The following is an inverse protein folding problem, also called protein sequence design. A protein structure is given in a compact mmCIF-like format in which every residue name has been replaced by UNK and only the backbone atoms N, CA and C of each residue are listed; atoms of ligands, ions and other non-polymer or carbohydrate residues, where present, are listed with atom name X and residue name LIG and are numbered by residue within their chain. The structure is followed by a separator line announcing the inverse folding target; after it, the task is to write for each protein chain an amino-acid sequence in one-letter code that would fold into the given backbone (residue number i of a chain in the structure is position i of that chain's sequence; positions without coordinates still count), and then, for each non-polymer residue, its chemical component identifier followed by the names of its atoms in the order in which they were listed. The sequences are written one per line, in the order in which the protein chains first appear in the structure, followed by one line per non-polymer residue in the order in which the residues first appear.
data_IF_220947089442
#
_entry.id   IF_220947089442
#
_cell.length_a   1.000
_cell.length_b   1.000
_cell.length_c   1.000
_cell.angle_alpha   90.00
_cell.angle_beta   90.00
_cell.angle_gamma   90.00
#
_symmetry.space_group_name_H-M   'P 1'
#
loop_
_entity.id
_entity.type
_entity.pdbx_description
1 polymer ?
#
# COMPACT_ATOMS: atom_id res chain seq x y z
N UNK A 1 18.39 -2.56 20.82
CA UNK A 1 18.21 -2.84 19.05
C UNK A 1 17.76 -4.36 18.98
N UNK A 2 16.77 -4.48 19.07
CA UNK A 2 15.91 -5.91 18.73
C UNK A 2 16.31 -6.31 17.79
N UNK A 3 17.40 -8.05 17.60
CA UNK A 3 17.71 -8.03 16.42
C UNK A 3 17.07 -9.04 15.84
N UNK A 4 16.04 -8.67 14.87
CA UNK A 4 15.34 -10.20 14.06
C UNK A 4 16.56 -11.06 13.37
N UNK A 5 16.37 -12.14 13.69
CA UNK A 5 17.10 -13.70 13.34
C UNK A 5 16.94 -14.00 12.14
N UNK A 6 15.50 -14.02 11.18
CA UNK A 6 15.09 -14.28 10.63
C UNK A 6 14.11 -13.52 9.86
N UNK A 7 14.01 -13.25 8.14
CA UNK A 7 12.99 -12.43 7.55
C UNK A 7 13.03 -13.41 6.55
N UNK A 8 12.07 -13.95 6.26
CA UNK A 8 11.62 -14.51 5.29
C UNK A 8 10.17 -13.41 4.63
N UNK A 9 10.55 -13.64 3.09
CA UNK A 9 10.02 -12.45 2.54
C UNK A 9 9.47 -13.21 1.06
N UNK A 10 8.11 -13.41 0.97
CA UNK A 10 7.59 -13.92 -0.19
C UNK A 10 6.99 -12.71 -0.88
N UNK A 11 6.84 -13.67 -2.11
CA UNK A 11 6.32 -12.49 -3.24
C UNK A 11 5.84 -13.08 -4.80
N UNK A 12 4.91 -13.70 -5.41
CA UNK A 12 4.71 -13.91 -6.21
C UNK A 12 5.12 -13.72 -7.86
N UNK A 13 5.49 -12.16 -7.84
CA UNK A 13 6.67 -12.41 -9.08
C UNK A 13 8.29 -12.53 -8.54
N UNK A 14 9.10 -13.54 -9.05
CA UNK A 14 10.25 -13.73 -9.25
C UNK A 14 11.03 -12.97 -9.33
N UNK A 15 10.76 -12.10 -10.53
CA UNK A 15 11.62 -10.85 -10.74
C UNK A 15 11.69 -9.77 -9.56
N UNK A 16 10.50 -9.61 -8.47
CA UNK A 16 11.23 -8.75 -7.64
C UNK A 16 11.68 -9.57 -6.55
N UNK A 17 11.79 -11.05 -6.56
CA UNK A 17 12.56 -11.91 -5.31
C UNK A 17 14.14 -11.55 -5.83
N UNK A 18 14.46 -11.74 -6.98
CA UNK A 18 15.97 -11.30 -7.42
C UNK A 18 16.01 -9.89 -7.37
N UNK A 19 15.17 -9.12 -7.47
CA UNK A 19 15.78 -7.36 -6.83
C UNK A 19 15.83 -7.24 -5.62
N UNK A 20 15.00 -8.27 -4.68
CA UNK A 20 15.40 -8.10 -3.43
C UNK A 20 16.36 -8.71 -2.59
N UNK A 21 16.89 -9.83 -3.29
CA UNK A 21 17.84 -10.85 -3.02
C UNK A 21 19.49 -10.25 -3.28
N UNK A 22 19.26 -9.17 -4.28
CA UNK A 22 20.54 -8.37 -4.84
C UNK A 22 20.95 -7.31 -3.72
N UNK A 23 19.69 -6.88 -2.87
CA UNK A 23 20.10 -5.76 -1.41
C UNK A 23 19.91 -6.58 -0.08
N UNK A 24 19.66 -7.91 0.04
CA UNK A 24 19.23 -8.36 1.08
C UNK A 24 20.85 -8.90 1.81
N UNK A 25 20.12 -8.57 3.08
CA UNK A 25 21.42 -9.32 4.04
C UNK A 25 21.54 -10.70 4.30
N UNK A 26 22.14 -11.48 5.22
CA UNK A 26 22.40 -13.08 5.38
C UNK A 26 21.08 -14.05 5.75
N UNK A 27 20.23 -13.27 6.36
CA UNK A 27 19.48 -13.36 7.38
C UNK A 27 18.06 -13.37 6.48
N UNK A 28 17.92 -13.48 5.55
CA UNK A 28 16.78 -13.19 4.54
C UNK A 28 16.59 -14.80 3.84
N UNK A 29 15.26 -15.29 3.96
CA UNK A 29 14.86 -16.57 3.12
C UNK A 29 14.14 -15.92 2.09
N UNK A 30 14.30 -16.33 0.75
CA UNK A 30 13.54 -15.80 -0.49
C UNK A 30 12.19 -17.16 -0.41
N UNK A 31 10.84 -16.51 -0.47
CA UNK A 31 9.85 -17.74 -1.25
C UNK A 31 8.83 -17.04 -2.36
N UNK A 32 9.59 -17.76 -3.25
CA UNK A 32 8.84 -17.72 -4.68
C UNK A 32 7.11 -18.31 -4.93
N UNK A 33 6.57 -17.71 -3.93
CA UNK A 33 4.80 -18.20 -3.73
C UNK A 33 3.51 -16.89 -3.48
N UNK A 34 2.71 -17.68 -3.50
CA UNK A 34 1.29 -16.53 -2.84
C UNK A 34 1.05 -16.31 -1.50
N UNK A 35 0.50 -15.45 -0.86
CA UNK A 35 0.01 -15.08 0.19
C UNK A 35 -0.91 -16.55 1.03
N UNK A 36 -1.88 -16.69 -0.14
CA UNK A 36 -2.64 -18.14 0.19
C UNK A 36 -1.99 -19.73 0.04
N UNK A 37 -0.43 -19.20 -0.35
CA UNK A 37 0.06 -20.66 -0.43
C UNK A 37 1.02 -20.61 0.87
N UNK A 38 1.36 -19.56 1.05
CA UNK A 38 2.48 -19.29 2.21
C UNK A 38 0.86 -19.91 3.68
N UNK A 39 -0.13 -19.73 3.48
CA UNK A 39 -1.10 -19.68 4.69
C UNK A 39 -1.25 -21.25 4.43
N UNK A 40 -1.14 -22.13 3.53
CA UNK A 40 -2.20 -23.57 3.52
C UNK A 40 -0.75 -24.23 3.91
N UNK A 41 0.49 -23.85 3.79
CA UNK A 41 1.85 -24.50 4.56
C UNK A 41 1.58 -24.09 6.56
N UNK A 42 0.66 -23.61 7.07
CA UNK A 42 0.27 -23.56 8.20
C UNK A 42 1.92 -23.06 9.12
N UNK A 43 2.81 -22.54 8.39
CA UNK A 43 4.48 -22.10 9.13
C UNK A 43 3.75 -20.69 9.79
N UNK A 44 4.57 -20.52 11.05
CA UNK A 44 3.94 -19.28 11.49
C UNK A 44 5.45 -18.73 11.91
N UNK A 45 5.24 -17.35 11.92
CA UNK A 45 6.27 -16.25 12.27
C UNK A 45 5.46 -15.09 13.37
N UNK A 46 7.04 -14.97 13.84
CA UNK A 46 6.76 -13.63 15.03
C UNK A 46 5.72 -12.94 14.94
N UNK A 47 6.36 -11.92 13.97
CA UNK A 47 5.83 -11.27 13.45
C UNK A 47 5.52 -11.35 11.68
N UNK A 48 4.50 -11.07 11.35
CA UNK A 48 3.77 -10.74 9.61
C UNK A 48 3.90 -9.18 9.63
N UNK A 49 4.39 -8.74 8.48
CA UNK A 49 4.18 -7.29 8.05
C UNK A 49 3.67 -7.56 6.19
N UNK A 50 2.72 -6.98 5.74
CA UNK A 50 2.08 -6.97 4.49
C UNK A 50 2.10 -5.44 4.11
N UNK A 51 2.52 -5.11 3.61
CA UNK A 51 2.53 -3.80 2.79
C UNK A 51 2.01 -3.74 1.26
N UNK A 52 1.45 -2.56 1.02
CA UNK A 52 0.88 -2.66 -0.57
C UNK A 52 0.41 -4.10 -1.70
N UNK A 53 -0.07 -4.65 -0.59
CA UNK A 53 -0.57 -6.18 -0.97
C UNK A 53 -1.66 -6.32 -1.83
N UNK A 54 -1.77 -6.23 -3.19
CA UNK A 54 -3.14 -6.70 -3.54
C UNK A 54 -4.02 -7.97 -3.26
N UNK A 55 -3.33 -8.96 -2.70
CA UNK A 55 -4.17 -10.12 -2.39
C UNK A 55 -5.19 -9.83 -1.23
N UNK A 56 -4.54 -8.54 -0.43
CA UNK A 56 -5.79 -8.59 0.66
C UNK A 56 -7.26 -7.52 0.39
N UNK A 57 -7.85 -7.79 -0.61
CA UNK A 57 -8.63 -7.15 -1.24
C UNK A 57 -10.16 -7.83 -0.38
N UNK A 58 -10.48 -8.27 0.29
CA UNK A 58 -10.75 -8.52 1.67
C UNK A 58 -11.09 -8.49 2.56
N UNK A 59 -11.67 -7.54 4.02
CA UNK A 59 -11.59 -8.21 4.95
C UNK A 59 -10.96 -9.30 5.73
N UNK A 60 -11.95 -10.01 5.47
CA UNK A 60 -11.92 -11.66 5.51
C UNK A 60 -10.29 -12.59 5.40
N UNK A 61 -9.91 -11.68 4.37
CA UNK A 61 -8.59 -12.43 4.29
C UNK A 61 -7.04 -11.94 5.34
N UNK A 62 -7.62 -10.13 6.23
CA UNK A 62 -7.01 -10.25 7.00
C UNK A 62 -6.81 -11.31 8.08
N UNK A 63 -7.93 -11.71 8.63
CA UNK A 63 -7.69 -12.72 9.33
C UNK A 63 -6.80 -13.79 9.23
N UNK A 64 -7.03 -14.45 7.95
CA UNK A 64 -6.09 -15.21 7.34
C UNK A 64 -4.68 -14.63 7.31
N UNK A 65 -4.22 -13.87 7.17
CA UNK A 65 -2.87 -13.49 7.37
C UNK A 65 -2.77 -13.26 8.55
N UNK A 66 -3.23 -12.77 9.50
CA UNK A 66 -3.08 -12.88 11.40
C UNK A 66 -3.13 -14.66 11.77
N UNK A 67 -3.29 -15.28 11.02
CA UNK A 67 -3.00 -17.11 11.17
C UNK A 67 -1.73 -16.81 11.11
N UNK A 68 -1.30 -16.78 10.14
CA UNK A 68 0.43 -17.01 10.09
C UNK A 68 1.68 -15.96 11.43
N UNK A 69 0.64 -15.27 11.87
CA UNK A 69 1.38 -14.63 13.35
C UNK A 69 1.13 -15.24 14.30
N UNK A 70 2.50 -14.95 15.12
CA UNK A 70 2.49 -15.53 16.83
C UNK A 70 2.13 -14.45 17.75
N UNK A 71 3.01 -12.95 17.42
CA UNK A 71 2.50 -11.61 18.03
C UNK A 71 2.02 -10.40 17.70
N UNK A 72 2.18 -10.31 16.32
CA UNK A 72 1.98 -9.22 15.71
C UNK A 72 1.79 -9.35 13.88
N UNK A 73 0.38 -8.86 13.76
CA UNK A 73 0.14 -8.92 11.80
C UNK A 73 -0.10 -7.11 11.73
N UNK A 74 1.21 -6.72 11.15
CA UNK A 74 1.01 -5.40 10.63
C UNK A 74 0.93 -5.25 9.16
N UNK A 75 -0.50 -4.23 8.83
CA UNK A 75 -0.85 -4.14 7.23
C UNK A 75 -0.30 -2.88 7.16
N UNK A 76 0.17 -2.09 6.39
CA UNK A 76 0.64 -1.13 5.68
C UNK A 76 0.35 -0.83 4.39
N UNK A 77 -0.67 0.08 4.16
CA UNK A 77 -1.46 0.61 2.51
C UNK A 77 -1.50 2.71 2.64
N UNK A 78 -1.52 2.90 1.35
CA UNK A 78 -2.19 3.98 0.79
C UNK A 78 -3.40 4.23 1.24
N UNK A 79 -3.35 5.36 1.99
CA UNK A 79 -5.13 5.38 2.27
C UNK A 79 -5.66 6.75 1.52
N UNK A 80 -4.99 7.91 1.20
CA UNK A 80 -4.73 8.93 0.61
C UNK A 80 -3.84 9.44 -0.22
N UNK A 81 -4.05 9.97 -1.67
CA UNK A 81 -3.38 10.49 -2.24
C UNK A 81 -3.79 11.49 -3.26
N UNK A 82 -3.31 12.50 -3.32
CA UNK A 82 -3.80 13.74 -3.83
C UNK A 82 -2.72 14.82 -4.27
N UNK A 83 -3.19 15.50 -5.68
CA UNK A 83 -1.87 16.34 -6.19
C UNK A 83 -2.64 17.45 -6.85
N UNK A 84 -1.61 18.33 -6.85
CA UNK A 84 -2.83 19.55 -7.29
C UNK A 84 -3.02 19.55 -8.41
N UNK A 85 -1.93 19.01 -9.76
CA UNK A 85 -2.54 19.30 -11.19
C UNK A 85 -3.27 18.14 -12.05
N UNK A 86 -3.28 17.18 -11.18
CA UNK A 86 -4.01 15.65 -11.88
C UNK A 86 -5.27 15.31 -11.16
N UNK A 87 -5.37 14.90 -10.00
CA UNK A 87 -6.44 14.75 -8.76
C UNK A 87 -7.89 15.34 -9.18
N UNK A 88 -7.30 16.13 -9.39
CA UNK A 88 -8.94 17.37 -9.43
C UNK A 88 -9.61 17.10 -11.19
N UNK A 89 -9.20 16.25 -11.98
CA UNK A 89 -9.34 15.93 -13.16
C UNK A 89 -9.67 14.23 -13.20
N UNK A 90 -8.94 13.71 -12.45
CA UNK A 90 -9.39 12.15 -12.39
C UNK A 90 -10.62 11.60 -12.00
N UNK A 91 -11.62 10.87 -12.25
CA UNK A 91 -13.16 10.84 -12.50
C UNK A 91 -13.02 9.21 -11.55
N UNK A 92 -11.68 8.73 -11.38
CA UNK A 92 -12.34 7.23 -11.09
C UNK A 92 -11.03 7.27 -9.64
N UNK A 93 -12.01 7.47 -7.93
CA UNK A 93 -10.55 7.22 -7.05
C UNK A 93 -9.99 5.46 -7.06
N UNK A 94 -8.84 5.59 -6.81
CA UNK A 94 -8.37 4.23 -6.42
C UNK A 94 -9.31 3.27 -5.61
N UNK A 95 -10.02 2.06 -5.66
CA UNK A 95 -10.47 1.45 -5.11
C UNK A 95 -9.66 1.12 -3.70
N UNK A 96 -8.44 0.76 -3.47
CA UNK A 96 -7.90 0.16 -2.83
C UNK A 96 -7.49 1.28 -1.65
N UNK A 97 -7.69 2.81 -1.88
CA UNK A 97 -7.52 3.87 -0.90
C UNK A 97 -8.57 3.42 0.53
N UNK A 98 -9.58 2.68 -0.09
CA UNK A 98 -11.29 2.10 1.29
C UNK A 98 -10.80 1.13 1.64
N UNK A 99 -9.26 0.48 1.23
CA UNK A 99 -9.61 -1.47 2.23
C UNK A 99 -8.93 -0.98 3.55
N UNK A 100 -8.21 0.06 3.63
CA UNK A 100 -8.05 0.23 4.98
C UNK A 100 -9.36 0.45 5.87
N UNK A 101 -9.73 1.20 5.56
CA UNK A 101 -11.27 1.78 6.09
C UNK A 101 -12.05 0.48 6.25
N UNK A 102 -12.15 -0.68 5.36
CA UNK A 102 -13.17 -1.71 5.58
C UNK A 102 -12.72 -2.92 6.45
N UNK A 103 -10.86 -3.16 6.77
CA UNK A 103 -10.71 -3.56 7.75
C UNK A 103 -11.12 -3.06 9.15
N UNK A 104 -10.42 -1.96 9.18
CA UNK A 104 -11.27 -1.33 10.64
C UNK A 104 -12.23 -1.25 10.71
N UNK A 105 -13.49 -1.74 9.59
CA UNK A 105 -14.73 -1.60 10.56
C UNK A 105 -15.02 -2.96 10.60
N UNK A 106 -14.30 -4.31 9.63
CA UNK A 106 -14.47 -5.71 9.92
C UNK A 106 -13.94 -6.12 11.29
N UNK A 107 -12.39 -5.63 11.53
CA UNK A 107 -11.90 -5.91 12.91
C UNK A 107 -12.88 -5.38 14.46
N UNK A 108 -13.59 -4.02 14.30
CA UNK A 108 -14.66 -3.63 15.08
C UNK A 108 -15.55 -4.64 15.31
N UNK A 109 -16.07 -4.92 14.23
CA UNK A 109 -17.12 -6.04 13.80
C UNK A 109 -16.98 -6.99 14.83
N UNK A 110 -15.64 -7.37 14.82
CA UNK A 110 -15.39 -8.89 15.29
C UNK A 110 -14.19 -8.59 16.58
N UNK A 111 -14.68 -7.90 17.14
CA UNK A 111 -14.55 -7.22 18.83
C UNK A 111 -12.33 -7.64 18.99
N UNK A 112 -11.85 -7.55 17.17
CA UNK A 112 -10.82 -7.99 17.83
C UNK A 112 -9.53 -6.99 17.99
N UNK A 113 -8.84 -6.25 18.47
CA UNK A 113 -7.90 -5.31 19.32
C UNK A 113 -7.18 -4.84 17.83
N UNK A 114 -7.29 -3.22 17.66
CA UNK A 114 -5.57 -3.07 16.89
C UNK A 114 -5.73 -1.31 16.67
N UNK A 115 -4.57 -1.91 16.76
CA UNK A 115 -3.85 -0.04 16.90
C UNK A 115 -3.70 0.37 14.98
N UNK A 116 -3.69 1.40 15.51
CA UNK A 116 -3.15 2.73 14.05
C UNK A 116 -1.80 3.51 13.97
N UNK A 117 -1.37 3.76 13.08
CA UNK A 117 -0.70 4.79 13.10
C UNK A 117 -0.55 5.39 11.64
N UNK A 118 -0.94 6.72 11.00
CA UNK A 118 -0.63 7.39 9.90
C UNK A 118 0.38 7.75 9.24
N UNK A 119 0.96 7.92 8.71
CA UNK A 119 2.40 8.78 7.76
C UNK A 119 1.93 9.55 6.68
N UNK A 120 2.81 11.01 6.86
CA UNK A 120 2.26 11.94 6.01
C UNK A 120 3.25 12.20 5.47
N UNK A 121 3.30 12.47 3.89
CA UNK A 121 4.58 12.50 3.15
C UNK A 121 3.77 13.58 2.22
N UNK A 122 4.63 14.83 1.69
CA UNK A 122 4.58 15.52 0.86
C UNK A 122 5.57 15.28 -0.01
N UNK A 123 5.33 15.69 -1.26
CA UNK A 123 6.47 15.82 -2.35
C UNK A 123 6.09 17.02 -3.26
N UNK A 124 6.87 17.49 -4.23
CA UNK A 124 6.89 18.22 -5.13
C UNK A 124 7.59 18.03 -6.33
N UNK A 125 7.08 17.69 -7.97
CA UNK A 125 7.62 17.18 -9.07
C UNK A 125 7.12 18.30 -10.33
N UNK A 126 7.97 18.56 -10.71
CA UNK A 126 7.92 19.83 -12.15
C UNK A 126 7.63 18.62 -13.18
N UNK A 127 6.37 18.86 -13.62
CA UNK A 127 5.82 18.45 -14.65
C UNK A 127 5.66 19.70 -15.88
N UNK A 128 5.90 18.79 -16.75
CA UNK A 128 5.77 19.79 -18.37
C UNK A 128 4.58 19.49 -19.13
N UNK A 129 3.98 20.77 -19.92
CA UNK A 129 2.60 20.40 -20.74
C UNK A 129 2.57 19.19 -21.29
N UNK A 130 3.92 18.52 -21.90
CA UNK A 130 3.73 17.67 -22.73
C UNK A 130 3.48 16.82 -22.40
N UNK A 131 3.95 15.85 -20.68
CA UNK A 131 3.60 14.92 -20.27
C UNK A 131 2.34 14.63 -19.40
N UNK A 132 1.57 16.57 -19.31
CA UNK A 132 0.09 16.57 -18.65
C UNK A 132 -0.73 16.05 -19.68
N UNK A 133 0.05 16.56 -21.25
CA UNK A 133 -1.22 16.43 -22.48
C UNK A 133 -1.13 14.91 -22.55
N UNK A 134 0.34 14.29 -22.94
CA UNK A 134 0.45 12.60 -23.15
C UNK A 134 -0.39 11.88 -21.94
N UNK A 135 -0.82 12.53 -20.50
CA UNK A 135 -1.45 11.82 -19.94
C UNK A 135 -2.95 11.48 -20.03
N UNK A 136 -3.56 13.04 -20.42
CA UNK A 136 -4.87 12.72 -20.98
C UNK A 136 -5.81 12.87 -22.04
N UNK A 137 -4.42 12.86 -23.41
CA UNK A 137 -4.98 12.71 -24.85
C UNK A 137 -6.06 11.76 -24.96
N UNK A 138 -5.82 10.43 -24.33
CA UNK A 138 -6.89 9.49 -24.33
C UNK A 138 -8.11 9.49 -23.59
N UNK A 139 -8.54 10.56 -22.65
CA UNK A 139 -9.24 10.93 -22.14
C UNK A 139 -10.56 11.92 -22.09
N UNK A 140 -9.39 12.78 -23.05
CA UNK A 140 -10.19 14.08 -23.55
C UNK A 140 -9.90 14.75 -24.94
N UNK A 141 -11.55 15.56 -25.57
CA UNK A 141 -11.20 15.90 -27.03
C UNK A 141 -10.17 16.98 -26.87
N UNK A 142 -9.36 17.12 -28.18
CA UNK A 142 -8.56 17.85 -28.29
C UNK A 142 -8.35 19.13 -27.79
N UNK A 143 -9.50 19.83 -28.09
CA UNK A 143 -10.23 20.96 -27.90
C UNK A 143 -10.31 20.99 -26.20
N UNK A 144 -10.77 20.35 -25.27
CA UNK A 144 -10.96 20.71 -23.99
C UNK A 144 -9.82 20.25 -23.38
N UNK A 145 -8.75 19.48 -24.20
CA UNK A 145 -7.16 19.33 -23.62
C UNK A 145 -6.33 20.40 -24.05
N UNK A 146 -6.03 21.23 -24.95
CA UNK A 146 -5.57 22.18 -25.06
C UNK A 146 -5.91 23.48 -24.12
N UNK A 147 -7.67 23.58 -24.12
CA UNK A 147 -8.21 24.73 -22.87
C UNK A 147 -7.46 24.38 -21.49
N UNK A 148 -7.88 23.08 -21.32
CA UNK A 148 -7.47 22.95 -19.88
C UNK A 148 -5.80 23.26 -19.80
N UNK A 149 -4.65 23.32 -20.94
CA UNK A 149 -3.74 22.83 -20.60
C UNK A 149 -2.77 24.71 -20.70
N UNK A 150 -3.74 25.16 -21.45
CA UNK A 150 -3.75 27.39 -21.20
C UNK A 150 -4.28 26.85 -19.97
N UNK A 151 -5.33 26.82 -19.56
CA UNK A 151 -5.82 27.26 -17.92
C UNK A 151 -4.96 26.86 -17.29
N UNK A 152 -4.08 25.98 -17.44
CA UNK A 152 -3.30 25.22 -15.99
C UNK A 152 -2.05 26.34 -16.07
N UNK A 153 -1.43 25.99 -17.66
CA UNK A 153 0.22 26.59 -17.68
C UNK A 153 0.20 27.81 -18.22
N UNK A 154 -0.52 28.08 -18.80
CA UNK A 154 -0.64 29.36 -19.11
C UNK A 154 0.36 29.35 -20.33
N UNK A 155 1.26 30.41 -20.39
CA UNK A 155 2.89 30.50 -20.89
C UNK A 155 3.48 29.83 -20.45
N UNK A 156 4.18 28.78 -18.91
CA UNK A 156 4.99 28.31 -18.75
C UNK A 156 4.79 26.77 -19.11
N UNK A 157 6.44 26.04 -19.50
CA UNK A 157 6.22 24.52 -20.13
C UNK A 157 6.53 24.15 -19.01
N UNK A 158 6.78 24.34 -17.69
CA UNK A 158 6.60 23.73 -16.59
C UNK A 158 5.87 24.20 -15.34
N UNK A 159 5.11 23.12 -14.70
CA UNK A 159 4.43 23.22 -13.39
C UNK A 159 4.80 22.54 -11.96
N UNK A 160 4.96 22.91 -11.01
CA UNK A 160 5.00 22.20 -9.64
C UNK A 160 3.54 21.52 -9.55
N UNK A 161 3.80 20.08 -9.10
CA UNK A 161 2.65 19.65 -8.70
C UNK A 161 2.92 19.13 -7.54
N UNK A 162 2.20 19.77 -6.56
CA UNK A 162 2.51 19.32 -5.20
C UNK A 162 1.04 18.06 -4.84
N UNK A 163 2.18 17.01 -4.58
CA UNK A 163 1.97 15.43 -3.63
C UNK A 163 1.48 15.04 -2.27
N UNK A 164 0.29 14.77 -2.02
CA UNK A 164 0.30 14.43 -0.21
C UNK A 164 -0.08 13.17 -1.00
N UNK A 165 0.27 12.16 0.21
CA UNK A 165 0.78 11.15 0.50
C UNK A 165 0.45 10.43 1.52
N UNK A 166 -0.66 9.63 1.49
CA UNK A 166 -1.19 9.77 3.43
C UNK A 166 -1.17 7.75 3.51
N UNK A 167 0.01 7.11 3.82
CA UNK A 167 -0.15 5.84 4.76
C UNK A 167 -1.02 5.58 5.96
N UNK A 168 -1.62 4.30 6.09
CA UNK A 168 -1.36 4.04 7.49
C UNK A 168 -1.25 2.91 7.54
N UNK A 169 -0.95 2.36 9.23
CA UNK A 169 -0.30 1.19 9.57
C UNK A 169 -1.58 0.85 10.52
N UNK A 170 -2.37 -0.44 10.45
CA UNK A 170 -2.42 -1.21 11.33
C UNK A 170 -1.87 -2.33 11.83
N UNK A 171 -1.95 -2.02 13.04
CA UNK A 171 -1.16 -3.19 13.97
C UNK A 171 -1.84 -4.01 15.07
N UNK A 172 -2.23 -5.75 14.54
CA UNK A 172 -3.30 -6.55 15.11
C UNK A 172 -2.27 -7.46 16.37
N UNK A 173 -2.93 -7.87 17.49
CA UNK A 173 -1.88 -8.21 18.24
C UNK A 173 -2.48 -9.80 18.14
N UNK A 174 -2.02 -10.49 18.02
CA UNK A 174 -2.46 -11.97 17.36
C UNK A 174 -1.71 -13.08 18.36
N UNK A 175 -1.35 -12.74 19.70
CA UNK A 175 -1.39 -13.86 20.93
C UNK A 175 -2.76 -13.94 21.28
N UNK A 176 -3.10 -14.98 21.97
CA UNK A 176 -4.17 -15.41 22.55
C UNK A 176 -4.06 -14.66 23.87
N UNK A 177 -4.56 -13.98 24.36
CA UNK A 177 -4.85 -13.45 25.61
C UNK A 177 -5.07 -15.06 26.60
N UNK A 178 -3.89 -15.58 27.07
CA UNK A 178 -4.48 -16.54 27.98
C UNK A 178 -4.96 -15.53 29.94
N UNK A 179 -6.66 -15.97 29.20
CA UNK A 179 -7.37 -15.19 30.41
C UNK A 179 -6.85 -16.05 31.59
N UNK A 180 -5.82 -15.72 31.97
CA UNK A 180 -5.04 -16.20 33.87
C UNK A 180 -6.25 -16.21 34.54
N UNK A 181 -7.15 -17.39 34.55
CA UNK A 181 -7.96 -18.01 36.04
C UNK A 181 -7.41 -17.86 37.12
#
# INVERSE_FOLDING_TARGET
QEQVTEYTLADISQRMLEIAEAKAQSNVVFLHQSQERLIETGKKFQVVFSAMNPALDTPEKVNALCQLSEEWCLIFRLVEEQDSLFSPFEQESNPQLKWMAQYKAFLKKEQRPFFTKKFFFEASEAISKDFFRSYFEEQWSVPILEQRIQEIFGSHEIKQNQRTIIYELIAIPCKKTTSDD
#
